data_IF_774136177720
#
_entry.id   IF_774136177720
#
_cell.length_a   1.000
_cell.length_b   1.000
_cell.length_c   1.000
_cell.angle_alpha   90.00
_cell.angle_beta   90.00
_cell.angle_gamma   90.00
#
_symmetry.space_group_name_H-M   'P 1'
#
loop_
_entity.id
_entity.type
_entity.pdbx_description
1 polymer ?
#
# COMPACT_ATOMS: atom_id res chain seq x y z
N UNK A 1 15.84 5.39 -1.11
CA UNK A 1 16.92 5.66 -2.00
C UNK A 1 16.90 7.27 -0.79
N UNK A 2 16.77 8.11 -0.89
CA UNK A 2 17.30 9.45 0.02
C UNK A 2 17.76 9.27 1.19
N UNK A 3 16.90 8.26 2.32
CA UNK A 3 17.34 7.61 3.26
C UNK A 3 19.11 6.94 3.09
N UNK A 4 19.23 6.19 2.29
CA UNK A 4 20.62 5.47 1.71
C UNK A 4 21.29 6.97 1.94
N UNK A 5 21.78 7.80 0.82
CA UNK A 5 22.14 9.20 0.70
C UNK A 5 22.46 9.81 2.07
N UNK A 6 21.55 10.42 2.89
CA UNK A 6 21.78 10.69 3.99
C UNK A 6 22.77 9.55 5.19
N UNK A 7 22.28 9.00 4.89
CA UNK A 7 22.99 7.68 5.63
C UNK A 7 24.30 7.82 5.22
N UNK A 8 25.02 8.08 4.17
CA UNK A 8 26.59 8.25 3.66
C UNK A 8 26.52 6.86 2.58
N UNK A 9 25.39 5.78 2.32
CA UNK A 9 25.74 5.39 1.58
C UNK A 9 25.40 3.76 2.52
N UNK A 10 24.95 3.47 3.38
CA UNK A 10 24.51 2.49 4.53
C UNK A 10 23.89 1.57 3.86
N UNK A 11 23.74 0.53 3.80
CA UNK A 11 22.81 -0.90 3.65
C UNK A 11 21.62 -0.41 4.96
N UNK A 12 20.49 -0.70 4.09
CA UNK A 12 18.84 -0.68 4.67
C UNK A 12 18.36 -1.63 4.22
N UNK A 13 17.56 -2.31 5.23
CA UNK A 13 16.45 -3.02 4.76
C UNK A 13 14.58 -2.12 5.08
N UNK A 14 14.20 -1.97 3.95
CA UNK A 14 13.10 -1.78 4.08
C UNK A 14 12.13 -2.55 4.08
N UNK A 15 11.11 -2.81 4.83
CA UNK A 15 10.16 -3.30 5.05
C UNK A 15 9.08 -2.80 4.97
N UNK A 16 7.55 -3.44 4.38
CA UNK A 16 6.63 -2.88 3.75
C UNK A 16 5.48 -3.79 4.17
N UNK A 17 4.78 -3.43 4.91
CA UNK A 17 3.75 -4.24 5.64
C UNK A 17 2.18 -3.91 4.84
N UNK A 18 1.58 -4.76 3.81
CA UNK A 18 0.56 -4.17 2.82
C UNK A 18 -0.16 -5.24 2.46
N UNK A 19 -1.71 -5.16 1.92
CA UNK A 19 -2.75 -5.84 2.17
C UNK A 19 -2.62 -6.90 0.37
N UNK A 20 -1.49 -6.29 -0.02
CA UNK A 20 -1.37 -7.05 -1.33
C UNK A 20 -1.93 -6.31 -2.90
N UNK A 21 -3.08 -5.38 -2.54
CA UNK A 21 -3.48 -4.43 -3.59
C UNK A 21 -2.46 -3.22 -3.81
N UNK A 22 -1.56 -3.50 -4.94
CA UNK A 22 -1.36 -2.10 -5.82
C UNK A 22 -2.78 -1.93 -6.43
N UNK A 23 -2.97 -0.82 -6.45
CA UNK A 23 -4.17 -0.34 -7.26
C UNK A 23 -4.43 -0.18 -9.01
N UNK A 24 -5.09 -1.62 -9.18
CA UNK A 24 -5.91 -1.84 -10.46
C UNK A 24 -6.49 -1.19 -11.27
N UNK A 25 -7.06 -0.22 -12.28
CA UNK A 25 -7.87 0.48 -12.93
C UNK A 25 -8.53 -0.66 -13.54
N UNK A 26 -10.31 -0.11 -13.07
CA UNK A 26 -11.75 -1.07 -13.81
C UNK A 26 -10.77 -1.13 -15.34
N UNK A 27 -10.29 -0.38 -15.54
CA UNK A 27 -10.17 -0.10 -17.45
C UNK A 27 -8.57 -0.99 -17.66
N UNK A 28 -8.22 -1.21 -17.03
CA UNK A 28 -6.83 -2.24 -17.07
C UNK A 28 -7.52 -4.05 -17.73
N UNK A 29 -6.84 -4.44 -18.54
CA UNK A 29 -7.46 -5.50 -18.82
C UNK A 29 -6.32 -6.75 -18.23
N UNK A 30 -6.91 -7.86 -18.40
CA UNK A 30 -6.32 -8.83 -17.29
C UNK A 30 -4.87 -9.09 -18.07
N UNK A 31 -3.74 -8.71 -17.76
CA UNK A 31 -2.70 -8.56 -18.41
C UNK A 31 -1.80 -7.30 -18.78
N UNK A 32 -2.21 -6.12 -18.41
CA UNK A 32 -1.85 -4.89 -18.57
C UNK A 32 -1.35 -4.41 -16.88
N UNK A 33 -0.15 -3.52 -16.80
CA UNK A 33 0.11 -3.08 -15.49
C UNK A 33 -0.70 -1.92 -15.46
N UNK A 34 -0.98 -1.36 -14.18
CA UNK A 34 -1.71 -0.37 -14.05
C UNK A 34 -0.53 1.04 -13.68
N UNK A 35 -0.62 2.00 -13.84
CA UNK A 35 -0.16 3.27 -13.96
C UNK A 35 0.58 3.04 -12.54
N UNK A 36 0.26 2.97 -11.91
CA UNK A 36 0.87 2.63 -10.16
C UNK A 36 1.23 1.54 -9.69
N UNK A 37 1.14 -0.17 -10.40
CA UNK A 37 1.89 -1.21 -10.95
C UNK A 37 3.07 -0.72 -11.48
N UNK A 38 3.35 0.53 -12.52
CA UNK A 38 4.85 0.51 -12.78
C UNK A 38 5.78 1.72 -12.81
N UNK A 39 4.60 2.17 -11.54
CA UNK A 39 5.40 3.04 -10.50
C UNK A 39 6.71 2.40 -9.72
N UNK A 40 5.56 1.72 -9.38
CA UNK A 40 6.01 0.94 -8.32
C UNK A 40 7.50 0.00 -8.96
N UNK A 41 6.78 -0.85 -9.98
CA UNK A 41 8.58 -1.47 -10.46
C UNK A 41 9.23 -0.57 -10.98
N UNK A 42 9.14 0.14 -11.21
CA UNK A 42 10.18 1.43 -11.40
C UNK A 42 10.80 1.75 -10.18
N UNK A 43 10.32 2.20 -9.11
CA UNK A 43 10.70 2.53 -8.09
C UNK A 43 11.72 1.25 -8.06
N UNK A 44 11.58 0.00 -7.54
CA UNK A 44 12.42 -1.33 -7.15
C UNK A 44 13.17 -1.44 -8.30
N UNK A 45 13.41 -0.67 -9.21
CA UNK A 45 14.30 -0.97 -10.36
C UNK A 45 15.34 0.20 -9.79
N UNK A 46 14.85 1.46 -9.68
CA UNK A 46 15.64 2.48 -9.52
C UNK A 46 16.33 2.34 -8.21
N UNK A 47 15.54 1.41 -6.99
CA UNK A 47 16.25 1.40 -5.64
C UNK A 47 17.51 0.16 -5.83
N UNK A 48 17.45 -0.58 -6.79
CA UNK A 48 18.45 -1.88 -7.22
C UNK A 48 20.11 -1.03 -7.30
N UNK A 49 20.01 0.16 -7.63
CA UNK A 49 21.45 0.91 -7.84
C UNK A 49 21.76 1.73 -6.04
N UNK A 50 21.26 1.34 -5.35
CA UNK A 50 21.40 1.48 -3.73
C UNK A 50 21.63 0.54 -2.84
N UNK A 51 22.72 0.25 -2.02
CA UNK A 51 22.62 -0.60 -0.80
C UNK A 51 21.26 -0.53 0.00
N UNK A 52 19.95 -0.75 -0.60
CA UNK A 52 18.60 -1.48 -0.26
C UNK A 52 18.05 -2.56 -0.71
N UNK A 53 17.64 -3.16 0.27
CA UNK A 53 17.18 -4.23 -0.19
C UNK A 53 15.47 -4.21 0.70
N UNK A 54 14.63 -4.41 -0.42
CA UNK A 54 13.06 -4.17 -0.06
C UNK A 54 12.57 -5.06 0.70
N UNK A 55 11.59 -6.02 1.23
CA UNK A 55 10.94 -7.27 1.67
C UNK A 55 9.14 -6.25 2.09
N UNK A 56 8.81 -6.70 1.19
CA UNK A 56 7.21 -6.79 1.16
C UNK A 56 6.30 -7.89 2.07
N UNK A 57 5.82 -7.73 2.72
CA UNK A 57 5.25 -8.78 4.40
C UNK A 57 3.57 -8.24 3.71
N UNK A 58 3.15 -9.61 3.43
CA UNK A 58 1.90 -9.34 2.54
C UNK A 58 0.97 -9.93 3.78
N UNK A 59 -0.29 -8.97 4.28
CA UNK A 59 -0.88 -9.42 5.10
C UNK A 59 -2.39 -9.94 4.74
N UNK A 60 -3.38 -10.42 5.06
CA UNK A 60 -4.82 -10.64 4.57
C UNK A 60 -4.82 -11.59 3.59
N UNK A 61 -5.74 -11.96 2.93
CA UNK A 61 -6.34 -12.26 2.24
C UNK A 61 -6.12 -12.46 0.23
N UNK A 62 -5.10 -11.20 0.09
CA UNK A 62 -4.71 -11.53 -1.38
C UNK A 62 -5.32 -10.89 -2.37
N UNK A 63 -5.39 -11.10 -3.40
CA UNK A 63 -4.39 -11.97 -4.30
C UNK A 63 -3.44 -11.63 -4.12
N UNK A 64 -2.08 -12.79 -3.98
CA UNK A 64 -0.46 -12.24 -4.39
C UNK A 64 -0.11 -12.61 -5.62
N UNK A 65 -0.76 -12.97 -6.84
CA UNK A 65 -0.11 -13.35 -7.92
C UNK A 65 1.09 -12.23 -8.44
N UNK A 66 0.09 -11.14 -8.81
CA UNK A 66 1.01 -9.99 -8.59
C UNK A 66 2.58 -9.08 -8.12
N UNK A 67 2.44 -9.68 -7.18
CA UNK A 67 3.69 -9.85 -6.13
C UNK A 67 4.59 -11.04 -6.35
N UNK A 68 3.79 -12.25 -6.74
CA UNK A 68 4.90 -12.86 -7.03
C UNK A 68 5.21 -12.87 -8.55
N UNK A 69 4.79 -12.43 -9.51
CA UNK A 69 5.06 -12.04 -10.60
C UNK A 69 6.76 -10.45 -10.50
N UNK A 70 6.42 -10.42 -9.19
CA UNK A 70 7.41 -8.47 -9.30
C UNK A 70 8.74 -9.71 -8.71
N UNK A 71 8.54 -10.44 -8.27
CA UNK A 71 9.98 -11.37 -7.33
C UNK A 71 10.49 -11.98 -8.82
N UNK A 72 9.89 -12.87 -9.57
CA UNK A 72 10.30 -13.20 -11.06
C UNK A 72 10.69 -12.64 -12.19
N UNK A 73 9.72 -11.66 -12.57
CA UNK A 73 10.06 -10.93 -13.50
C UNK A 73 10.26 -9.28 -13.64
N UNK A 74 10.83 -8.39 -12.72
CA UNK A 74 11.42 -7.14 -13.07
C UNK A 74 12.87 -7.33 -13.81
N UNK A 75 12.67 -7.26 -15.18
CA UNK A 75 14.12 -6.71 -16.25
C UNK A 75 15.07 -5.86 -15.70
N UNK A 76 16.18 -5.52 -16.18
CA UNK A 76 16.90 -4.71 -16.02
C UNK A 76 17.64 -4.04 -14.79
N UNK A 77 17.14 -4.92 -13.29
CA UNK A 77 18.00 -4.81 -11.86
C UNK A 77 19.27 -4.91 -12.17
N UNK A 78 20.30 -4.10 -11.01
CA UNK A 78 21.69 -4.04 -11.30
C UNK A 78 21.88 -5.65 -10.18
N UNK A 79 20.86 -5.92 -9.18
CA UNK A 79 20.91 -7.00 -8.52
C UNK A 79 19.10 -7.29 -7.70
N UNK A 80 19.22 -8.79 -7.71
CA UNK A 80 17.83 -8.85 -7.27
C UNK A 80 17.54 -7.89 -5.68
N UNK A 81 17.00 -7.12 -4.88
CA UNK A 81 16.53 -6.18 -4.00
C UNK A 81 15.40 -6.13 -3.38
N UNK A 82 14.64 -7.48 -3.98
CA UNK A 82 13.15 -7.15 -3.47
C UNK A 82 12.63 -9.00 -3.26
N UNK A 83 12.15 -8.75 -1.74
CA UNK A 83 11.45 -10.00 -1.36
C UNK A 83 10.23 -10.20 -0.91
N UNK A 84 9.41 -10.95 -1.09
CA UNK A 84 7.75 -11.18 -0.87
C UNK A 84 7.69 -12.41 0.11
N UNK A 85 6.70 -11.92 0.92
CA UNK A 85 6.97 -12.77 2.41
C UNK A 85 4.99 -12.60 2.30
N UNK A 86 4.57 -13.65 2.37
CA UNK A 86 2.82 -14.07 2.59
C UNK A 86 2.73 -14.36 3.81
N UNK A 87 2.85 -13.68 4.86
CA UNK A 87 2.57 -13.59 6.33
C UNK A 87 1.38 -14.48 6.81
N UNK A 88 0.34 -14.23 6.46
CA UNK A 88 -1.38 -14.78 6.46
C UNK A 88 -0.68 -16.27 6.09
N UNK A 89 -0.43 -16.54 4.92
CA UNK A 89 0.30 -17.84 4.57
C UNK A 89 1.01 -18.75 5.56
N UNK A 90 1.88 -18.12 6.44
CA UNK A 90 3.00 -18.49 6.95
C UNK A 90 1.92 -18.80 8.41
N UNK A 91 1.37 -18.13 9.07
CA UNK A 91 0.33 -17.90 10.25
C UNK A 91 -0.69 -18.58 10.25
N UNK A 92 -1.33 -19.33 9.13
CA UNK A 92 -2.28 -20.01 9.14
C UNK A 92 -1.93 -21.59 9.03
N UNK A 93 -0.82 -21.68 8.76
CA UNK A 93 -0.23 -23.16 9.15
C UNK A 93 -0.32 -23.99 10.39
N UNK A 94 -0.53 -25.46 10.40
CA UNK A 94 -0.81 -25.87 11.10
C UNK A 94 0.21 -26.34 12.38
N UNK A 95 1.09 -25.35 13.27
CA UNK A 95 2.20 -25.60 13.70
C UNK A 95 2.27 -24.50 14.45
N UNK A 96 3.86 -25.03 15.94
CA UNK A 96 3.32 -24.01 17.11
C UNK A 96 3.86 -22.29 16.72
N UNK A 97 3.41 -21.28 18.06
CA UNK A 97 3.82 -20.17 17.57
C UNK A 97 5.02 -19.77 17.42
N UNK A 98 5.95 -20.52 18.01
CA UNK A 98 7.08 -20.14 18.18
C UNK A 98 8.30 -20.75 16.45
N UNK A 99 7.22 -21.99 15.73
CA UNK A 99 7.89 -22.29 14.63
C UNK A 99 7.64 -21.67 13.18
N UNK A 100 6.41 -21.02 13.51
CA UNK A 100 5.58 -19.72 12.40
C UNK A 100 6.50 -18.67 12.26
N UNK A 101 6.75 -18.05 13.61
CA UNK A 101 7.87 -17.14 13.89
C UNK A 101 9.06 -17.08 13.56
N UNK A 102 9.73 -18.13 13.25
CA UNK A 102 10.64 -18.99 12.57
C UNK A 102 10.77 -19.28 11.37
N UNK A 103 9.88 -19.26 10.85
CA UNK A 103 9.60 -19.89 9.25
C UNK A 103 9.22 -18.39 8.63
N UNK A 104 8.50 -17.63 9.11
CA UNK A 104 8.40 -15.99 8.80
C UNK A 104 9.90 -15.46 8.67
N UNK A 105 10.57 -15.64 9.95
CA UNK A 105 12.22 -14.48 10.41
C UNK A 105 12.55 -15.51 8.94
N UNK A 106 12.71 -16.56 8.92
CA UNK A 106 13.44 -17.46 7.90
C UNK A 106 13.40 -16.48 6.54
N UNK A 107 11.64 -16.89 5.93
CA UNK A 107 11.16 -16.39 4.63
C UNK A 107 11.56 -14.86 4.35
N UNK A 108 11.19 -14.21 5.34
CA UNK A 108 12.14 -12.48 5.08
C UNK A 108 13.56 -12.08 4.80
N UNK A 109 14.52 -13.37 5.83
CA UNK A 109 15.83 -12.44 5.95
C UNK A 109 16.40 -13.57 4.93
N UNK A 110 16.22 -14.88 4.28
CA UNK A 110 17.01 -15.24 3.53
C UNK A 110 17.88 -15.02 2.59
N UNK A 111 17.35 -13.66 2.21
CA UNK A 111 17.96 -13.61 0.65
C UNK A 111 18.98 -12.28 1.47
N UNK A 112 18.44 -11.33 2.63
CA UNK A 112 19.21 -10.37 2.88
C UNK A 112 20.54 -10.84 3.23
N UNK A 113 21.75 -11.81 3.26
CA UNK A 113 22.72 -11.82 3.26
C UNK A 113 23.43 -11.99 1.62
N UNK A 114 22.54 -12.92 0.87
CA UNK A 114 23.19 -12.44 -0.56
C UNK A 114 23.04 -11.26 -0.84
N UNK A 115 21.87 -9.99 -1.46
CA UNK A 115 21.53 -9.22 -1.21
C UNK A 115 22.54 -7.97 -0.97
N UNK A 116 22.90 -8.03 0.29
CA UNK A 116 24.39 -7.35 1.28
C UNK A 116 25.59 -7.77 0.32
N UNK A 117 25.72 -9.33 -0.14
CA UNK A 117 26.94 -9.60 -0.49
C UNK A 117 27.06 -8.77 -2.22
N UNK A 118 25.65 -8.74 -2.78
CA UNK A 118 25.58 -8.38 -3.75
C UNK A 118 25.89 -7.01 -3.76
N UNK A 119 25.57 -5.87 -3.12
CA UNK A 119 25.69 -4.31 -2.99
C UNK A 119 27.87 -4.17 -2.63
N UNK A 120 27.81 -5.38 -1.85
CA UNK A 120 29.48 -5.09 -1.79
C UNK A 120 30.11 -5.43 -2.86
N UNK A 121 29.77 -6.28 -3.91
CA UNK A 121 30.74 -6.63 -5.11
C UNK A 121 30.19 -5.75 -6.26
N UNK A 122 29.18 -5.16 -6.29
CA UNK A 122 28.85 -3.49 -7.01
C UNK A 122 29.12 -2.62 -6.06
N UNK A 123 30.11 -2.77 -5.33
CA UNK A 123 30.53 -1.41 -4.62
C UNK A 123 29.87 0.04 -4.38
N UNK A 124 28.38 -0.47 -3.98
CA UNK A 124 27.43 0.79 -3.87
C UNK A 124 27.36 0.83 -1.98
N UNK A 125 27.66 0.01 -1.47
CA UNK A 125 28.23 0.22 0.09
C UNK A 125 28.93 1.34 0.08
N UNK A 126 28.94 2.46 1.08
CA UNK A 126 29.14 3.73 1.44
C UNK A 126 29.98 4.41 0.76
N UNK A 127 28.91 4.16 -0.65
CA UNK A 127 28.69 5.46 -1.64
C UNK A 127 27.60 6.12 -1.48
N UNK A 128 27.77 7.07 -1.76
CA UNK A 128 26.42 7.89 -2.08
C UNK A 128 26.34 8.76 -3.69
N UNK A 129 25.50 8.51 -4.80
CA UNK A 129 25.51 8.59 -6.00
C UNK A 129 24.64 10.11 -6.23
N UNK A 130 24.00 10.67 -4.96
CA UNK A 130 23.65 11.92 -5.75
C UNK A 130 22.77 12.00 -6.42
N UNK A 131 21.86 11.16 -6.99
CA UNK A 131 21.24 11.16 -7.97
C UNK A 131 19.45 10.67 -6.94
N UNK A 132 19.15 10.73 -5.61
CA UNK A 132 17.94 10.24 -5.07
C UNK A 132 17.50 11.83 -4.94
N UNK A 133 16.10 11.91 -5.53
CA UNK A 133 15.34 12.55 -4.71
C UNK A 133 14.99 12.73 -3.49
N UNK A 134 15.54 14.00 -2.89
CA UNK A 134 14.82 14.41 -1.67
C UNK A 134 13.39 14.29 -1.03
N UNK A 135 12.71 13.14 -0.20
CA UNK A 135 11.92 13.19 -0.03
C UNK A 135 11.47 13.82 1.61
N UNK A 136 10.49 14.45 1.49
CA UNK A 136 10.05 14.99 2.63
C UNK A 136 8.69 14.90 3.27
N UNK A 137 8.69 13.37 4.31
CA UNK A 137 7.84 12.94 4.64
C UNK A 137 6.26 13.48 5.05
N UNK A 138 5.23 13.32 4.85
CA UNK A 138 4.04 14.41 5.64
C UNK A 138 4.22 14.09 7.34
N UNK A 139 3.81 15.41 7.81
CA UNK A 139 3.62 14.71 9.13
C UNK A 139 2.28 14.17 9.48
N UNK A 140 2.00 12.98 10.28
CA UNK A 140 1.51 12.18 10.66
C UNK A 140 -0.36 12.94 10.69
N UNK A 141 -1.07 12.46 9.70
CA UNK A 141 -2.46 13.03 10.27
C UNK A 141 -2.61 13.56 11.25
N UNK A 142 -3.47 14.46 11.84
CA UNK A 142 -3.73 14.62 13.49
C UNK A 142 -5.24 14.41 13.47
N UNK A 143 -5.50 13.48 14.60
CA UNK A 143 -7.01 12.33 14.82
C UNK A 143 -8.01 14.05 14.31
N UNK A 144 -8.63 13.97 14.31
CA UNK A 144 -10.00 15.14 13.72
C UNK A 144 -10.73 14.92 15.20
N UNK A 145 -10.19 16.32 15.79
CA UNK A 145 -10.88 16.46 17.21
C UNK A 145 -12.22 16.90 16.73
N UNK A 146 -13.19 16.37 16.95
CA UNK A 146 -14.24 16.53 16.83
C UNK A 146 -14.66 18.16 17.80
N UNK A 147 -14.85 18.88 17.25
CA UNK A 147 -15.19 20.39 17.15
C UNK A 147 -16.20 20.05 18.26
N UNK A 148 -16.16 20.85 19.59
CA UNK A 148 -17.67 20.54 20.13
C UNK A 148 -18.65 21.59 19.45
N UNK A 149 -19.37 20.95 18.66
CA UNK A 149 -20.44 21.55 18.48
C UNK A 149 -21.59 22.23 19.82
N UNK A 150 -21.45 23.03 20.16
CA UNK A 150 -22.01 23.90 22.06
C UNK A 150 -24.11 23.39 21.43
N UNK A 151 -23.73 23.25 22.79
CA UNK A 151 -24.97 22.55 23.74
C UNK A 151 -25.81 22.81 22.83
N UNK A 152 -27.16 21.79 22.48
CA UNK A 152 -28.62 22.26 22.68
C UNK A 152 -28.96 20.59 23.14
N UNK A 153 -29.27 20.58 24.43
CA UNK A 153 -29.93 19.70 25.35
C UNK A 153 -31.40 19.60 24.20
N UNK A 154 -31.98 17.95 24.37
CA UNK A 154 -32.87 17.92 24.95
C UNK A 154 -32.39 16.58 25.89
N UNK A 155 -32.98 16.26 27.05
CA UNK A 155 -33.41 15.60 27.76
C UNK A 155 -33.37 13.59 27.05
N UNK A 156 -32.74 12.46 27.50
CA UNK A 156 -33.08 11.00 27.99
C UNK A 156 -33.59 10.25 26.94
N UNK A 157 -32.72 9.28 26.34
CA UNK A 157 -32.94 8.23 26.15
C UNK A 157 -32.33 8.04 25.48
N UNK A 158 -31.03 6.19 26.14
CA UNK A 158 -31.01 5.24 25.49
C UNK A 158 -30.43 5.09 23.72
N UNK A 159 -29.32 4.90 24.19
CA UNK A 159 -28.56 3.81 22.74
C UNK A 159 -27.65 5.15 21.90
N UNK A 160 -26.30 4.29 21.52
CA UNK A 160 -25.83 4.83 20.32
C UNK A 160 -25.92 3.87 19.27
N UNK A 161 -27.45 4.14 18.88
CA UNK A 161 -27.41 3.66 17.31
C UNK A 161 -26.78 4.20 16.29
N UNK A 162 -25.54 4.07 15.99
CA UNK A 162 -24.70 4.55 14.70
C UNK A 162 -25.61 5.17 13.31
N UNK A 163 -25.88 5.75 13.30
CA UNK A 163 -26.44 6.31 12.32
C UNK A 163 -26.56 5.85 10.96
N UNK A 164 -26.97 4.36 10.59
CA UNK A 164 -27.07 3.85 9.28
C UNK A 164 -27.12 4.62 8.28
N UNK A 165 -27.62 6.02 7.95
CA UNK A 165 -27.72 6.95 7.31
C UNK A 165 -26.47 7.49 6.81
N UNK A 166 -25.60 7.49 7.57
CA UNK A 166 -24.04 8.01 7.24
C UNK A 166 -23.25 7.03 6.80
N UNK A 167 -23.60 6.07 6.52
CA UNK A 167 -23.08 4.74 5.55
C UNK A 167 -23.59 4.29 4.13
N UNK A 168 -25.05 4.67 4.01
CA UNK A 168 -25.39 4.34 2.67
C UNK A 168 -25.19 5.23 1.68
N UNK A 169 -25.30 5.04 0.36
CA UNK A 169 -24.88 5.79 -0.63
C UNK A 169 -25.50 6.94 -1.15
N UNK A 170 -25.06 8.29 -1.19
CA UNK A 170 -25.94 9.53 -1.25
C UNK A 170 -26.65 9.99 -2.85
N UNK A 171 -26.08 8.81 -3.83
CA UNK A 171 -27.46 8.79 -4.75
C UNK A 171 -28.72 7.44 -4.35
N UNK A 172 -28.34 6.65 -4.22
CA UNK A 172 -29.66 5.47 -4.41
C UNK A 172 -30.08 5.20 -2.43
N UNK A 173 -29.32 6.10 -1.63
CA UNK A 173 -29.66 5.99 -0.30
C UNK A 173 -29.73 4.53 0.62
N UNK A 174 -29.66 3.07 -0.56
CA UNK A 174 -29.76 1.89 -0.50
C UNK A 174 -28.70 1.35 -0.22
N UNK A 175 -27.50 1.82 -1.05
CA UNK A 175 -26.03 0.60 -1.43
C UNK A 175 -25.32 1.03 -0.31
N UNK A 176 -24.35 0.26 0.19
CA UNK A 176 -23.48 0.37 1.39
C UNK A 176 -21.99 1.79 -0.04
N UNK A 177 -21.32 2.28 0.57
CA UNK A 177 -20.17 3.06 0.06
C UNK A 177 -19.05 2.28 -0.55
N UNK A 178 -19.00 1.63 -1.63
CA UNK A 178 -18.01 0.66 -1.96
C UNK A 178 -17.50 1.54 -2.93
N UNK A 179 -17.33 2.58 -3.65
CA UNK A 179 -16.24 3.41 -4.22
C UNK A 179 -16.29 4.64 -4.03
N UNK A 180 -15.14 4.86 -4.07
CA UNK A 180 -14.47 6.71 -3.74
C UNK A 180 -14.27 6.90 -5.17
N UNK A 181 -14.52 8.57 -4.93
CA UNK A 181 -13.59 9.44 -6.65
C UNK A 181 -12.27 9.78 -5.84
N UNK A 182 -11.63 10.80 -6.51
CA UNK A 182 -10.10 11.33 -6.81
C UNK A 182 -10.62 12.48 -5.99
N UNK A 183 -11.43 13.10 -5.41
CA UNK A 183 -12.05 14.03 -4.70
C UNK A 183 -12.38 13.91 -2.97
N UNK A 184 -11.87 12.47 -3.06
CA UNK A 184 -12.61 11.75 -1.45
C UNK A 184 -13.56 11.36 -1.21
N UNK A 185 -15.32 11.83 -2.02
CA UNK A 185 -16.16 11.50 -1.83
C UNK A 185 -16.19 9.82 -2.24
N UNK A 186 -17.44 9.56 -1.75
CA UNK A 186 -17.94 8.14 -1.66
C UNK A 186 -19.19 7.70 -1.90
N UNK A 187 -19.80 7.13 -3.09
CA UNK A 187 -20.82 6.38 -3.57
C UNK A 187 -21.01 4.92 -3.43
N UNK A 188 -21.57 3.86 -3.60
CA UNK A 188 -21.89 2.63 -4.29
C UNK A 188 -21.46 2.64 -5.90
N UNK A 189 -20.92 1.68 -6.12
CA UNK A 189 -20.36 1.29 -7.78
C UNK A 189 -21.37 1.34 -8.43
N UNK A 190 -22.79 0.98 -8.58
CA UNK A 190 -24.15 1.07 -9.53
C UNK A 190 -23.89 2.57 -9.49
N UNK A 191 -24.16 3.65 -8.50
CA UNK A 191 -24.48 5.14 -8.55
C UNK A 191 -22.91 5.55 -9.29
N UNK A 192 -21.90 5.32 -9.08
CA UNK A 192 -20.34 5.83 -9.10
C UNK A 192 -20.11 5.99 -10.58
N UNK A 193 -20.35 4.66 -11.24
CA UNK A 193 -20.48 4.38 -12.70
C UNK A 193 -21.12 5.05 -13.56
N UNK A 194 -22.47 5.57 -13.32
CA UNK A 194 -23.14 6.99 -13.71
C UNK A 194 -22.89 8.21 -13.52
N UNK A 195 -22.04 8.39 -13.04
CA UNK A 195 -21.75 9.57 -12.60
C UNK A 195 -20.55 10.52 -13.37
N UNK A 196 -20.61 11.75 -13.89
CA UNK A 196 -19.21 11.80 -14.40
C UNK A 196 -19.05 13.53 -13.73
N UNK A 197 -19.41 13.84 -12.69
CA UNK A 197 -19.18 14.60 -11.91
C UNK A 197 -19.56 14.32 -9.98
N UNK A 198 -18.46 14.35 -9.15
CA UNK A 198 -19.08 14.09 -7.94
C UNK A 198 -20.59 14.57 -7.49
N UNK A 199 -21.47 13.74 -6.80
CA UNK A 199 -22.71 14.56 -6.62
C UNK A 199 -22.88 14.97 -5.13
N UNK A 200 -21.65 14.92 -4.69
CA UNK A 200 -21.20 16.07 -3.47
C UNK A 200 -20.62 17.52 -3.47
N UNK A 201 -19.32 17.37 -4.41
CA UNK A 201 -18.65 18.25 -4.71
C UNK A 201 -18.48 18.73 -6.42
N UNK A 202 -19.47 18.35 -6.86
CA UNK A 202 -19.63 18.76 -8.24
C UNK A 202 -17.91 18.58 -9.08
N UNK A 203 -16.81 18.45 -8.50
CA UNK A 203 -15.58 17.90 -9.29
C UNK A 203 -15.53 17.22 -10.21
N UNK A 204 -15.21 17.19 -11.58
CA UNK A 204 -14.84 16.49 -12.56
C UNK A 204 -14.59 14.97 -11.97
N UNK A 205 -14.74 13.70 -12.32
CA UNK A 205 -14.22 12.38 -11.72
C UNK A 205 -13.36 11.68 -12.64
N UNK A 206 -12.04 12.12 -12.93
CA UNK A 206 -11.02 11.10 -13.13
C UNK A 206 -10.58 10.57 -12.88
N UNK A 207 -11.26 9.34 -11.83
CA UNK A 207 -10.74 8.14 -11.35
C UNK A 207 -11.91 7.65 -9.94
N UNK A 208 -11.88 6.54 -10.10
CA UNK A 208 -12.99 5.97 -9.07
C UNK A 208 -12.09 4.62 -8.86
N UNK A 209 -11.97 4.69 -7.51
CA UNK A 209 -11.47 3.39 -6.58
C UNK A 209 -12.41 2.73 -5.65
N UNK A 210 -12.08 0.97 -6.46
CA UNK A 210 -12.98 0.52 -5.75
C UNK A 210 -12.54 0.19 -4.14
N UNK A 211 -13.61 0.38 -3.04
CA UNK A 211 -13.34 -0.05 -1.91
C UNK A 211 -14.22 -1.22 -1.74
N UNK A 212 -12.93 -2.16 -0.95
CA UNK A 212 -13.36 -3.47 -0.31
C UNK A 212 -13.73 -3.05 1.92
N UNK A 213 -14.93 -3.25 2.00
CA UNK A 213 -14.84 -3.22 3.50
C UNK A 213 -15.24 -4.95 3.37
#
# INVERSE_FOLDING_TARGET
MDIVERSGGQYHVLVIVADGQVTRSVNTSDGELSPQEEKTIKSIVDASSYPLSIILVGVGDGPWDDMKKFDDKIPAREFDNFQFVNFTAIMTKNATPSEKQTAFALAALMEIPFQYKAALEFGIVGRTTGRSKKIVPRPPPVPYAHRPTIDHEPSNVSSPVEDERTQACPICLTNAKDLAFDCGHMTCRECGSRVSNCPICRRRISNRLRLFT
#
